data_IF_077446595544
#
_entry.id   IF_077446595544
#
_cell.length_a   1.000
_cell.length_b   1.000
_cell.length_c   1.000
_cell.angle_alpha   90.00
_cell.angle_beta   90.00
_cell.angle_gamma   90.00
#
_symmetry.space_group_name_H-M   'P 1'
#
loop_
_entity.id
_entity.type
_entity.pdbx_description
1 polymer ?
#
# COMPACT_ATOMS: atom_id res chain seq x y z
N UNK A 1 18.45 19.79 -1.99
CA UNK A 1 17.61 19.09 -2.55
C UNK A 1 16.76 18.67 -1.13
N UNK A 2 15.30 18.77 -1.89
CA UNK A 2 14.21 18.87 -1.21
C UNK A 2 13.64 17.11 -0.99
N UNK A 3 12.78 16.79 -0.03
CA UNK A 3 12.31 15.85 0.04
C UNK A 3 10.89 15.81 -0.55
N UNK A 4 11.10 14.55 -0.87
CA UNK A 4 9.47 14.25 -2.32
C UNK A 4 8.39 13.23 -1.50
N UNK A 5 7.31 12.80 -1.24
CA UNK A 5 6.48 12.30 -1.19
C UNK A 5 5.51 11.33 -2.20
N UNK A 6 5.78 10.32 -0.87
CA UNK A 6 4.80 9.19 -1.35
C UNK A 6 3.56 9.09 -0.70
N UNK A 7 2.45 9.01 -1.59
CA UNK A 7 1.31 8.65 -0.96
C UNK A 7 0.17 7.95 -1.96
N UNK A 8 -1.03 7.51 -1.74
CA UNK A 8 -2.09 6.56 -2.18
C UNK A 8 -2.78 6.30 -0.89
N UNK A 9 -3.87 5.67 -2.07
CA UNK A 9 -5.37 4.79 -0.82
C UNK A 9 -4.87 3.18 -1.25
N UNK A 10 -4.73 2.41 -0.40
CA UNK A 10 -4.67 1.07 -0.23
C UNK A 10 -6.53 0.80 -0.19
N UNK A 11 -7.01 -0.04 -1.35
CA UNK A 11 -8.24 -1.08 -0.94
C UNK A 11 -7.97 -2.43 -0.68
N UNK A 12 -8.30 -2.90 -0.15
CA UNK A 12 -8.57 -4.06 0.44
C UNK A 12 -9.43 -5.10 0.25
N UNK A 13 -9.46 -6.16 -0.76
CA UNK A 13 -11.11 -7.07 -0.93
C UNK A 13 -10.22 -8.02 -1.84
N UNK A 14 -11.69 -9.27 -1.38
CA UNK A 14 -13.01 -9.11 -0.80
C UNK A 14 -12.95 -9.42 0.58
N UNK A 15 -13.23 -9.20 1.32
CA UNK A 15 -13.58 -9.19 3.16
C UNK A 15 -14.44 -9.58 3.66
N UNK A 16 -15.97 -10.04 2.88
CA UNK A 16 -16.44 -10.81 3.02
C UNK A 16 -17.17 -11.08 2.00
N UNK A 17 -18.49 -12.39 2.21
CA UNK A 17 -19.18 -13.21 1.28
C UNK A 17 -19.77 -12.51 0.25
N UNK A 18 -20.61 -12.14 0.59
CA UNK A 18 -21.48 -10.66 -0.20
C UNK A 18 -21.44 -9.73 -0.50
N UNK A 19 -20.54 -9.23 -1.44
CA UNK A 19 -20.40 -7.31 -1.51
C UNK A 19 -21.28 -7.62 -2.36
N UNK A 20 -22.91 -7.10 -2.17
CA UNK A 20 -23.76 -6.43 -3.01
C UNK A 20 -23.78 -4.52 -3.18
N UNK A 21 -24.02 -4.00 -4.43
CA UNK A 21 -24.19 -3.39 -4.79
C UNK A 21 -24.97 -2.21 -3.50
N UNK A 22 -25.59 -2.92 -2.98
CA UNK A 22 -26.67 -2.21 -2.32
C UNK A 22 -26.84 -2.39 -0.52
N UNK A 23 -25.42 -3.36 -0.57
CA UNK A 23 -24.66 -3.30 1.04
C UNK A 23 -23.32 -3.36 0.81
N UNK A 24 -22.67 -2.15 1.00
CA UNK A 24 -21.10 -1.98 0.76
C UNK A 24 -20.44 -3.34 1.76
N UNK A 25 -19.51 -3.53 1.84
CA UNK A 25 -18.83 -4.37 2.77
C UNK A 25 -17.66 -3.22 3.41
N UNK A 26 -17.68 -2.67 4.38
CA UNK A 26 -16.68 -1.58 5.16
C UNK A 26 -15.48 -2.25 5.43
N UNK A 27 -14.62 -2.07 5.08
CA UNK A 27 -13.16 -2.42 5.30
C UNK A 27 -13.09 -1.83 6.76
N UNK A 28 -13.10 -3.00 7.79
CA UNK A 28 -13.00 -2.22 9.28
C UNK A 28 -11.06 -1.60 9.45
N UNK A 29 -11.42 -0.53 10.14
CA UNK A 29 -10.02 0.15 10.36
C UNK A 29 -8.80 -1.50 10.62
N UNK A 30 -9.00 -2.26 11.35
CA UNK A 30 -8.09 -2.87 11.74
C UNK A 30 -7.48 -3.76 10.63
N UNK A 31 -8.03 -3.81 9.80
CA UNK A 31 -7.81 -5.04 8.40
C UNK A 31 -6.48 -3.95 7.63
N UNK A 32 -6.96 -2.35 7.85
CA UNK A 32 -5.67 -1.51 7.46
C UNK A 32 -4.87 -1.42 8.26
N UNK A 33 -4.60 -1.56 9.13
CA UNK A 33 -3.76 -0.86 10.77
C UNK A 33 -2.79 -2.78 10.45
N UNK A 34 -3.63 -3.50 10.78
CA UNK A 34 -2.44 -4.74 10.25
C UNK A 34 -1.72 -4.96 9.46
N UNK A 35 -1.65 -4.12 8.03
CA UNK A 35 -1.17 -3.88 6.75
C UNK A 35 -0.27 -3.01 6.76
N UNK A 36 0.74 -2.92 6.33
CA UNK A 36 1.93 -1.70 6.17
C UNK A 36 1.98 -1.47 4.27
N UNK A 37 2.38 -0.64 3.74
CA UNK A 37 3.08 -0.23 2.65
C UNK A 37 4.68 0.12 2.98
N UNK A 38 5.46 -1.21 2.56
CA UNK A 38 6.54 -1.58 2.27
C UNK A 38 7.96 -1.00 1.79
N UNK A 39 8.42 0.14 2.21
CA UNK A 39 9.83 0.93 1.01
C UNK A 39 10.87 0.03 1.33
N UNK A 40 11.45 -0.25 0.16
CA UNK A 40 12.93 -1.24 0.04
C UNK A 40 13.52 0.05 -0.66
N UNK A 41 14.62 -0.90 -0.71
CA UNK A 41 16.05 -0.16 -1.51
C UNK A 41 15.60 -0.27 -3.26
N UNK A 42 16.22 0.53 -3.92
CA UNK A 42 16.12 0.28 -5.50
C UNK A 42 16.18 -1.07 -6.04
N UNK A 43 16.64 -2.40 -5.27
CA UNK A 43 17.30 -3.76 -5.61
C UNK A 43 15.70 -4.11 -5.13
N UNK A 44 15.00 -4.12 -3.79
CA UNK A 44 14.17 -4.54 -3.55
C UNK A 44 14.57 -5.65 -1.86
N UNK A 45 15.79 -5.22 -1.80
CA UNK A 45 16.55 -6.34 -0.96
C UNK A 45 16.53 -5.75 0.74
N UNK A 46 16.48 -4.25 0.84
CA UNK A 46 16.58 -3.86 2.07
C UNK A 46 15.78 -2.89 2.61
N UNK A 47 14.42 -3.70 3.56
CA UNK A 47 13.71 -2.53 4.09
C UNK A 47 14.29 -1.24 4.88
N UNK A 48 13.23 -0.33 3.93
CA UNK A 48 13.55 1.24 4.82
C UNK A 48 13.23 1.58 5.19
N UNK A 49 11.46 1.48 5.25
CA UNK A 49 10.48 2.12 6.17
C UNK A 49 9.53 0.85 6.24
N UNK A 50 8.71 0.64 6.64
CA UNK A 50 7.24 0.32 7.15
C UNK A 50 6.48 1.25 7.58
N UNK A 51 5.47 1.72 6.15
CA UNK A 51 4.78 2.91 6.28
C UNK A 51 2.92 2.30 6.78
N UNK A 52 2.52 3.08 7.81
CA UNK A 52 1.10 2.79 8.42
C UNK A 52 0.19 3.17 7.40
N UNK A 53 -1.01 2.48 7.36
CA UNK A 53 -2.00 2.38 6.61
C UNK A 53 -3.37 3.25 7.96
N UNK A 54 -3.66 4.29 7.51
CA UNK A 54 -4.90 4.54 8.66
C UNK A 54 -6.78 4.21 8.00
N UNK A 55 -7.13 4.22 8.82
CA UNK A 55 -8.05 3.91 9.00
C UNK A 55 -9.39 4.30 7.77
N UNK A 56 -8.98 5.21 6.61
CA UNK A 56 -9.82 5.47 5.27
C UNK A 56 -8.90 4.38 4.39
N UNK A 57 -7.66 4.13 4.54
CA UNK A 57 -6.87 3.07 3.61
C UNK A 57 -5.37 4.01 2.95
N UNK A 58 -5.75 5.33 3.61
CA UNK A 58 -4.83 6.50 3.13
C UNK A 58 -3.21 5.93 3.81
N UNK A 59 -2.56 6.07 2.68
CA UNK A 59 -0.64 5.95 3.55
C UNK A 59 0.07 7.41 3.13
N UNK A 60 1.04 8.16 2.85
CA UNK A 60 1.90 8.66 3.26
C UNK A 60 2.92 8.61 3.64
N UNK A 61 4.72 8.65 3.16
CA UNK A 61 5.79 8.99 3.32
C UNK A 61 6.46 9.95 2.78
N UNK A 62 7.07 10.52 3.68
CA UNK A 62 8.51 11.28 3.05
C UNK A 62 9.79 10.31 2.99
N UNK A 63 9.97 10.96 1.48
CA UNK A 63 11.29 10.24 1.07
C UNK A 63 12.37 10.93 0.64
N UNK A 64 13.64 10.98 0.65
CA UNK A 64 14.60 11.70 -0.22
C UNK A 64 14.44 11.49 -1.38
N UNK A 65 14.93 12.11 -2.98
CA UNK A 65 15.01 11.55 -4.02
C UNK A 65 15.86 10.67 -4.70
N UNK A 66 15.22 9.56 -5.39
CA UNK A 66 16.12 8.25 -5.79
C UNK A 66 14.93 7.33 -5.47
N UNK A 67 15.90 5.97 -6.35
CA UNK A 67 15.07 4.69 -6.86
C UNK A 67 14.23 4.37 -5.51
N UNK A 68 13.30 3.15 -5.63
CA UNK A 68 13.08 2.78 -4.82
C UNK A 68 11.89 1.51 -4.95
N UNK A 69 11.66 0.67 -4.35
CA UNK A 69 10.93 -0.75 -4.55
C UNK A 69 9.87 -0.49 -3.30
N UNK A 70 8.48 -0.60 -3.54
CA UNK A 70 7.56 -0.59 -2.82
C UNK A 70 6.78 -2.06 -3.15
N UNK A 71 6.69 -2.18 -1.91
CA UNK A 71 5.24 -3.73 -1.87
C UNK A 71 4.45 -3.44 -0.75
N UNK A 72 3.97 -4.53 0.16
CA UNK A 72 3.13 -4.73 0.59
C UNK A 72 3.50 -5.57 2.21
N UNK A 73 3.23 -5.42 3.07
CA UNK A 73 3.51 -6.18 4.17
C UNK A 73 2.09 -8.08 3.87
N UNK A 74 2.76 -8.91 3.31
CA UNK A 74 2.26 -10.34 3.71
C UNK A 74 1.86 -10.68 4.59
N UNK A 75 0.05 -10.68 4.65
CA UNK A 75 -0.89 -11.25 5.79
C UNK A 75 -1.09 -12.96 4.95
N UNK A 76 -0.82 -13.87 5.46
CA UNK A 76 -2.00 -15.11 5.50
C UNK A 76 -1.25 -15.04 3.78
N UNK A 77 -2.40 -15.07 3.15
CA UNK A 77 -2.69 -15.49 1.67
C UNK A 77 -2.73 -13.81 0.66
N UNK A 78 -2.76 -12.78 1.28
CA UNK A 78 -2.44 -11.77 0.73
C UNK A 78 -1.47 -11.27 -1.00
N UNK A 79 -2.27 -10.88 -1.44
CA UNK A 79 -1.63 -10.58 -2.72
C UNK A 79 -1.80 -9.57 -3.61
N UNK A 80 -1.00 -8.75 -4.16
CA UNK A 80 -1.36 -7.22 -5.06
C UNK A 80 -0.58 -7.77 -6.18
N UNK A 81 -1.00 -7.31 -7.31
CA UNK A 81 -0.87 -7.07 -8.65
C UNK A 81 0.02 -5.67 -9.23
N UNK A 82 -0.33 -5.23 -8.26
CA UNK A 82 0.57 -3.44 -8.63
C UNK A 82 1.50 -3.40 -7.89
N UNK A 83 1.82 -4.43 -6.69
CA UNK A 83 3.30 -5.02 -5.79
C UNK A 83 3.97 -5.96 -6.13
N UNK A 84 5.22 -6.35 -5.75
CA UNK A 84 6.57 -4.98 -6.22
C UNK A 84 6.70 -4.57 -7.22
N UNK A 85 7.01 -3.14 -6.97
CA UNK A 85 6.98 -1.99 -8.46
C UNK A 85 7.87 -1.36 -7.86
N UNK A 86 8.75 -0.73 -8.56
CA UNK A 86 9.96 0.22 -8.62
C UNK A 86 9.36 1.50 -9.24
N UNK A 87 9.72 2.11 -7.61
CA UNK A 87 9.25 4.02 -8.55
C UNK A 87 10.37 4.90 -8.50
N UNK A 88 10.12 6.20 -8.42
CA UNK A 88 11.33 7.19 -8.61
C UNK A 88 11.01 8.32 -8.04
N UNK A 89 11.09 8.73 -6.85
CA UNK A 89 11.40 10.29 -6.26
C UNK A 89 11.64 11.28 -6.52
N UNK A 90 10.97 11.75 -7.07
CA UNK A 90 12.40 13.37 -7.25
C UNK A 90 12.09 14.52 -6.20
N UNK A 91 12.64 15.37 -6.01
CA UNK A 91 12.99 16.35 -5.47
C UNK A 91 11.41 17.52 -5.04
N UNK A 92 11.03 17.66 -3.98
CA UNK A 92 9.81 18.35 -3.49
C UNK A 92 8.42 17.96 -4.65
N UNK A 93 8.56 16.62 -5.24
CA UNK A 93 7.45 16.08 -5.57
C UNK A 93 6.80 15.36 -4.77
N UNK A 94 5.10 15.42 -5.00
CA UNK A 94 4.33 14.49 -4.87
C UNK A 94 3.84 13.15 -6.18
N UNK A 95 4.01 11.99 -5.29
CA UNK A 95 3.65 11.16 -6.31
C UNK A 95 2.60 10.26 -6.06
N UNK A 96 1.47 9.91 -6.44
CA UNK A 96 0.28 8.91 -6.27
C UNK A 96 0.43 7.68 -6.69
N UNK A 97 0.55 6.56 -5.77
CA UNK A 97 0.30 5.29 -6.19
C UNK A 97 -0.86 4.43 -5.24
N UNK A 98 -1.76 4.32 -5.68
CA UNK A 98 -2.80 3.55 -5.43
C UNK A 98 -2.39 1.99 -5.26
N UNK A 99 -2.80 1.43 -4.24
CA UNK A 99 -2.81 -0.16 -4.26
C UNK A 99 -3.87 -1.17 -3.80
N UNK A 100 -3.97 -2.42 -4.72
CA UNK A 100 -4.88 -3.11 -4.44
C UNK A 100 -4.39 -4.35 -3.68
N UNK A 101 -5.08 -4.58 -2.70
CA UNK A 101 -4.94 -6.31 -1.80
C UNK A 101 -6.32 -6.72 -2.04
N UNK A 102 -5.62 -8.01 -3.03
CA UNK A 102 -6.84 -9.44 -3.16
C UNK A 102 -6.11 -10.38 -1.68
N UNK A 103 -7.15 -10.50 -1.06
CA UNK A 103 -7.34 -11.56 0.00
C UNK A 103 -7.24 -12.94 0.10
N UNK A 104 -7.24 -12.96 -1.24
CA UNK A 104 -7.17 -14.90 -2.00
C UNK A 104 -8.63 -14.75 -1.48
N UNK A 105 -9.24 -14.38 -0.78
CA UNK A 105 -10.79 -15.33 -0.62
C UNK A 105 -11.46 -14.94 -1.43
N UNK A 106 -12.33 -16.07 -1.81
CA UNK A 106 -13.31 -16.44 -2.83
C UNK A 106 -14.76 -17.06 -2.46
N UNK A 107 -15.57 -16.76 -2.81
CA UNK A 107 -17.36 -16.99 -2.59
C UNK A 107 -17.81 -18.00 -3.70
#
# INVERSE_FOLDING_TARGET
>A
MEIGVLEGNVTIGPICPVEQPESPCPVPCEVYQARHVMIYNENGTKLLKQVAIDCTGHYRVELWPGEYTVDISDIGIDHSRDVPKKIEINSGLTIGFDIDIDTGIRF
#
